data_IF_852596327319
#
_entry.id   IF_852596327319
#
_cell.length_a   1.000
_cell.length_b   1.000
_cell.length_c   1.000
_cell.angle_alpha   90.00
_cell.angle_beta   90.00
_cell.angle_gamma   90.00
#
_symmetry.space_group_name_H-M   'P 1'
#
loop_
_entity.id
_entity.type
_entity.pdbx_description
1 polymer ?
#
# COMPACT_ATOMS: atom_id res chain seq x y z
N UNK A 1 -12.87 4.02 -10.54
CA UNK A 1 -11.61 4.75 -9.68
C UNK A 1 -11.95 6.07 -9.92
N UNK A 2 -12.58 6.46 -8.30
CA UNK A 2 -12.82 8.13 -8.25
C UNK A 2 -11.19 8.67 -8.30
N UNK A 3 -11.10 10.22 -8.79
CA UNK A 3 -10.04 10.89 -8.61
C UNK A 3 -9.75 11.22 -7.15
N UNK A 4 -8.34 10.10 -7.21
CA UNK A 4 -7.48 10.67 -5.82
C UNK A 4 -7.17 11.87 -5.78
N UNK A 5 -6.79 12.92 -4.83
CA UNK A 5 -6.56 14.29 -4.95
C UNK A 5 -5.23 14.11 -4.28
N UNK A 6 -3.77 15.04 -4.87
CA UNK A 6 -2.82 14.57 -4.06
C UNK A 6 -2.42 15.09 -3.21
N UNK A 7 -1.59 14.62 -1.54
CA UNK A 7 -1.74 15.32 -0.80
C UNK A 7 -0.89 16.15 -1.10
N UNK A 8 -1.73 17.80 -0.80
CA UNK A 8 -0.79 19.15 -0.48
C UNK A 8 0.15 19.14 1.35
N UNK A 9 0.89 19.75 1.28
CA UNK A 9 1.35 19.92 3.03
C UNK A 9 0.25 20.67 3.79
N UNK A 10 -0.39 21.75 2.81
CA UNK A 10 -1.86 21.99 4.12
C UNK A 10 -2.80 20.92 4.26
N UNK A 11 -2.76 20.29 3.80
CA UNK A 11 -3.97 18.78 3.62
C UNK A 11 -2.95 17.69 4.81
N UNK A 12 -2.31 17.73 4.53
CA UNK A 12 -1.15 16.77 5.44
C UNK A 12 -1.71 16.96 6.88
N UNK A 13 -1.18 18.70 6.74
CA UNK A 13 -1.05 19.45 8.45
C UNK A 13 -2.39 19.29 9.15
N UNK A 14 -3.68 19.51 8.52
CA UNK A 14 -4.79 19.59 8.67
C UNK A 14 -5.08 18.05 9.24
N UNK A 15 -4.67 16.80 8.49
CA UNK A 15 -5.03 15.50 8.85
C UNK A 15 -4.31 14.77 10.24
N UNK A 16 -2.63 15.28 10.43
CA UNK A 16 -2.14 15.61 11.39
C UNK A 16 -2.76 16.10 12.89
N UNK A 17 -3.51 17.40 12.67
CA UNK A 17 -4.21 17.80 13.74
C UNK A 17 -5.23 17.34 13.68
N UNK A 18 -5.69 16.83 13.10
CA UNK A 18 -7.62 16.14 13.05
C UNK A 18 -7.45 14.81 13.88
N UNK A 19 -6.32 13.94 14.11
CA UNK A 19 -5.77 12.97 14.17
C UNK A 19 -6.84 11.73 13.29
N UNK A 20 -6.81 10.37 13.00
CA UNK A 20 -7.32 9.51 12.13
C UNK A 20 -8.14 8.82 13.24
N UNK A 21 -9.59 8.60 13.03
CA UNK A 21 -10.24 7.73 13.83
C UNK A 21 -10.60 6.45 13.14
N UNK A 22 -10.29 6.21 12.20
CA UNK A 22 -10.47 5.08 11.02
C UNK A 22 -9.99 3.74 11.93
N UNK A 23 -10.41 3.30 11.63
CA UNK A 23 -10.32 1.72 12.36
C UNK A 23 -9.01 0.85 11.29
N UNK A 24 -7.89 0.46 12.02
CA UNK A 24 -6.98 -0.08 11.65
C UNK A 24 -7.32 -1.69 10.77
N UNK A 25 -7.29 -2.21 9.73
CA UNK A 25 -7.69 -3.73 9.84
C UNK A 25 -6.34 -4.33 8.83
N UNK A 26 -5.23 -3.86 9.13
CA UNK A 26 -4.21 -4.32 9.12
C UNK A 26 -2.68 -3.25 8.65
N UNK A 27 -1.46 -3.86 8.26
CA UNK A 27 -0.36 -3.24 7.72
C UNK A 27 0.20 -3.84 6.53
N UNK A 28 1.09 -2.41 6.11
CA UNK A 28 2.13 -3.28 4.65
C UNK A 28 3.05 -2.90 4.78
N UNK A 29 4.13 -3.58 4.82
CA UNK A 29 5.67 -3.36 4.94
C UNK A 29 6.05 -3.45 3.47
N UNK A 30 7.19 -2.49 3.17
CA UNK A 30 8.05 -3.20 2.18
C UNK A 30 9.63 -2.05 2.79
N UNK A 31 10.45 -3.22 3.01
CA UNK A 31 11.38 -2.56 3.75
C UNK A 31 12.70 -2.39 2.65
N UNK A 32 12.61 -2.56 1.62
CA UNK A 32 13.47 -2.44 1.14
C UNK A 32 13.39 -0.76 0.80
N UNK A 33 12.49 0.03 0.49
CA UNK A 33 11.84 1.60 0.67
C UNK A 33 11.18 1.86 1.72
N UNK A 34 11.73 1.21 3.34
CA UNK A 34 10.95 1.86 4.66
C UNK A 34 9.47 2.40 4.56
N UNK A 35 9.01 1.52 3.63
CA UNK A 35 7.61 1.88 3.89
C UNK A 35 6.88 0.60 4.88
N UNK A 36 6.43 1.62 5.46
CA UNK A 36 5.12 0.96 7.27
C UNK A 36 4.05 1.61 7.59
N UNK A 37 2.84 1.01 6.93
CA UNK A 37 1.78 1.90 6.84
C UNK A 37 0.46 0.84 7.44
N UNK A 38 -0.49 1.64 8.06
CA UNK A 38 -1.71 0.81 8.36
C UNK A 38 -2.71 0.67 6.85
N UNK A 39 -3.19 0.04 7.19
CA UNK A 39 -4.41 -0.44 6.06
C UNK A 39 -5.68 -0.19 6.83
N UNK A 40 -6.29 0.88 6.30
CA UNK A 40 -7.62 1.08 6.10
C UNK A 40 -8.81 0.67 5.03
N UNK A 41 -9.70 0.28 5.88
CA UNK A 41 -10.98 0.29 4.38
C UNK A 41 -11.31 1.33 3.60
N UNK A 42 -11.28 1.12 2.54
CA UNK A 42 -12.21 1.88 1.31
C UNK A 42 -10.78 3.57 1.37
N UNK A 43 -11.22 4.27 0.47
CA UNK A 43 -10.26 4.92 -0.26
C UNK A 43 -10.62 6.34 0.37
N UNK A 44 -11.42 6.80 1.19
CA UNK A 44 -11.78 8.33 1.88
C UNK A 44 -10.05 9.15 1.91
N UNK A 45 -10.17 10.51 1.74
CA UNK A 45 -9.48 10.98 1.85
C UNK A 45 -8.39 10.66 3.22
N UNK A 46 -8.91 10.38 4.39
CA UNK A 46 -8.08 10.20 5.41
C UNK A 46 -7.47 8.78 5.37
N UNK A 47 -8.06 7.95 4.83
CA UNK A 47 -7.59 6.59 4.62
C UNK A 47 -6.22 6.66 3.83
N UNK A 48 -6.46 7.48 3.05
CA UNK A 48 -5.27 7.70 2.18
C UNK A 48 -4.01 8.51 2.49
N UNK A 49 -3.95 9.33 3.63
CA UNK A 49 -3.43 10.45 4.44
C UNK A 49 -2.50 10.07 5.28
N UNK A 50 -3.29 9.23 6.04
CA UNK A 50 -2.74 8.12 7.33
C UNK A 50 -1.79 6.97 7.11
N UNK A 51 -2.73 6.42 5.89
CA UNK A 51 -1.69 4.82 5.84
C UNK A 51 -2.42 4.77 3.96
N UNK A 52 -2.94 3.01 4.00
CA UNK A 52 -3.09 2.38 2.35
C UNK A 52 -4.82 2.49 2.75
N UNK A 53 -5.18 2.34 1.45
CA UNK A 53 -6.81 1.93 1.56
C UNK A 53 -7.45 0.70 0.58
N UNK A 54 -8.21 0.04 1.09
CA UNK A 54 -8.27 -0.58 0.06
C UNK A 54 -9.72 -0.19 -1.10
N UNK A 55 -8.96 -0.81 -2.43
CA UNK A 55 -10.01 -1.01 -3.56
C UNK A 55 -11.27 -1.23 -3.49
N UNK A 56 -11.61 -2.33 -2.96
CA UNK A 56 -12.78 -3.42 -3.20
C UNK A 56 -12.99 -3.71 -1.47
N UNK A 57 -14.31 -3.74 -1.39
CA UNK A 57 -14.94 -4.21 -0.07
C UNK A 57 -14.88 -5.75 0.22
N UNK A 58 -14.54 -6.52 -1.08
CA UNK A 58 -14.76 -7.95 -0.67
C UNK A 58 -13.09 -8.79 -1.02
N UNK A 59 -12.59 -7.87 -0.95
CA UNK A 59 -10.76 -8.34 -1.28
C UNK A 59 -10.65 -8.99 0.12
N UNK A 60 -9.78 -9.70 0.06
CA UNK A 60 -8.98 -10.68 0.80
C UNK A 60 -7.62 -10.81 1.08
N UNK A 61 -6.85 -10.72 1.77
CA UNK A 61 -5.34 -11.00 1.86
C UNK A 61 -4.89 -12.20 1.43
N UNK A 62 -4.20 -12.65 0.73
CA UNK A 62 -4.00 -13.89 -0.22
C UNK A 62 -4.34 -14.14 -0.74
N UNK A 63 -5.84 -13.73 -1.46
CA UNK A 63 -6.53 -13.99 -2.43
C UNK A 63 -6.87 -13.41 -3.56
N UNK A 64 -6.90 -13.81 -4.83
CA UNK A 64 -7.18 -13.12 -5.72
C UNK A 64 -5.79 -11.86 -6.02
N UNK A 65 -6.41 -10.90 -6.19
CA UNK A 65 -5.42 -9.86 -6.62
C UNK A 65 -6.10 -8.31 -5.34
N UNK A 66 -5.49 -8.77 -4.23
CA UNK A 66 -5.27 -7.72 -3.07
C UNK A 66 -4.85 -5.88 -3.76
N UNK A 67 -5.61 -5.21 -3.37
CA UNK A 67 -5.29 -4.25 -3.95
C UNK A 67 -5.32 -2.84 -2.95
N UNK A 68 -4.23 -2.01 -2.48
CA UNK A 68 -4.05 -0.83 -2.32
C UNK A 68 -3.31 0.61 -2.49
N UNK A 69 -4.48 1.31 -2.47
CA UNK A 69 -3.23 2.49 -2.82
C UNK A 69 -3.13 3.64 -1.15
N UNK A 70 -2.60 4.65 -1.55
CA UNK A 70 -2.22 5.44 -0.92
C UNK A 70 -1.71 6.89 -1.86
N UNK A 71 -1.67 8.31 -0.75
CA UNK A 71 -1.01 9.20 -1.57
C UNK A 71 0.37 9.30 -2.22
N UNK A 72 0.46 10.07 -2.88
CA UNK A 72 1.85 10.47 -3.16
C UNK A 72 1.82 11.67 -2.58
N UNK A 73 3.48 11.61 -1.49
CA UNK A 73 3.30 13.24 -0.46
C UNK A 73 4.34 14.00 -1.31
N UNK A 74 4.47 15.41 -1.22
CA UNK A 74 5.56 16.51 -1.52
C UNK A 74 6.97 15.65 -1.03
N UNK A 75 7.26 15.11 0.19
CA UNK A 75 8.44 14.23 0.61
C UNK A 75 8.76 12.84 0.05
N UNK A 76 9.82 13.08 -0.33
CA UNK A 76 9.99 11.03 -1.11
C UNK A 76 9.94 10.35 0.09
N UNK A 77 9.89 10.49 1.09
CA UNK A 77 9.57 9.73 2.09
C UNK A 77 8.51 9.03 2.76
N UNK A 78 7.59 9.63 2.20
CA UNK A 78 6.14 9.71 2.85
C UNK A 78 5.10 8.54 2.29
N UNK A 79 4.38 8.05 3.07
CA UNK A 79 2.83 7.05 2.32
C UNK A 79 3.49 5.81 1.59
N UNK A 80 3.09 5.72 -0.03
CA UNK A 80 3.29 5.08 -1.03
C UNK A 80 4.55 5.76 -1.77
N UNK A 81 4.92 6.91 -1.74
CA UNK A 81 5.91 8.12 -2.80
C UNK A 81 7.09 7.05 -3.05
N UNK A 82 7.71 6.15 -1.95
CA UNK A 82 8.53 5.36 -1.96
C UNK A 82 8.26 4.54 -2.90
N UNK A 83 7.08 4.33 -3.83
CA UNK A 83 7.12 3.19 -4.29
C UNK A 83 7.84 3.44 -5.84
N UNK A 84 7.97 4.43 -6.02
CA UNK A 84 9.04 4.87 -7.41
C UNK A 84 10.11 3.83 -6.85
N UNK A 85 10.50 3.24 -6.31
CA UNK A 85 11.97 3.30 -5.56
C UNK A 85 11.89 1.93 -5.73
N UNK A 86 10.89 1.09 -5.45
CA UNK A 86 10.48 -0.67 -5.20
C UNK A 86 11.27 -1.47 -6.81
N UNK A 87 12.27 -2.23 -6.27
CA UNK A 87 12.38 -3.19 -7.75
C UNK A 87 12.11 -4.64 -7.42
N UNK A 88 12.04 -4.87 -8.85
CA UNK A 88 10.96 -6.44 -9.08
C UNK A 88 12.17 -7.22 -7.92
N UNK A 89 11.55 -8.27 -7.74
CA UNK A 89 12.43 -8.96 -6.95
C UNK A 89 11.93 -8.69 -5.10
N UNK A 90 11.51 -7.31 -5.05
CA UNK A 90 11.62 -6.58 -3.54
C UNK A 90 10.45 -7.55 -2.65
N UNK A 91 10.56 -7.35 -1.54
CA UNK A 91 9.33 -8.24 -0.57
C UNK A 91 8.86 -7.41 -0.23
N UNK A 92 7.71 -7.91 0.05
CA UNK A 92 6.03 -6.84 0.23
C UNK A 92 5.40 -7.65 1.34
N UNK A 93 5.03 -6.79 2.56
CA UNK A 93 4.68 -7.90 3.43
C UNK A 93 3.07 -7.20 3.70
N UNK A 94 2.37 -8.05 4.12
CA UNK A 94 0.60 -7.51 4.63
C UNK A 94 0.55 -8.04 5.72
N UNK A 95 -0.24 -7.92 6.88
CA UNK A 95 -0.63 -8.40 8.05
C UNK A 95 -2.29 -7.74 7.96
N UNK A 96 -2.82 -8.84 8.48
CA UNK A 96 -4.03 -8.75 8.53
C UNK A 96 -4.53 -9.18 10.52
N UNK A 97 -3.35 -8.99 10.82
CA UNK A 97 -2.92 -9.25 12.28
C UNK A 97 -3.20 -10.83 13.05
N UNK A 98 -3.76 -11.45 12.31
CA UNK A 98 -3.56 -12.93 12.40
C UNK A 98 -2.64 -13.51 11.43
N UNK A 99 -2.19 -13.30 10.40
CA UNK A 99 -0.96 -13.82 9.52
C UNK A 99 -0.65 -12.61 9.23
N UNK A 100 0.75 -13.21 8.10
CA UNK A 100 1.61 -12.34 7.15
C UNK A 100 1.94 -12.86 6.28
N UNK A 101 1.10 -12.00 5.26
CA UNK A 101 1.46 -12.73 3.68
C UNK A 101 2.53 -11.78 3.15
N UNK A 102 3.62 -12.72 2.59
CA UNK A 102 4.85 -12.45 1.90
C UNK A 102 4.48 -12.44 0.20
N UNK A 103 4.66 -11.66 -0.70
CA UNK A 103 4.66 -11.04 -1.40
C UNK A 103 5.99 -10.62 -2.42
N UNK A 104 6.09 -11.20 -3.62
CA UNK A 104 7.42 -10.88 -4.30
C UNK A 104 7.40 -9.71 -5.45
N UNK A 105 7.67 -8.19 -5.44
CA UNK A 105 7.46 -7.97 -6.35
C UNK A 105 7.66 -8.20 -8.20
N UNK A 106 6.89 -8.20 -8.72
CA UNK A 106 7.11 -8.94 -10.15
C UNK A 106 6.66 -7.90 -11.12
N UNK A 107 6.26 -6.67 -10.78
CA UNK A 107 6.02 -5.69 -12.04
C UNK A 107 6.17 -4.17 -11.33
N UNK A 108 6.47 -2.89 -11.84
CA UNK A 108 6.79 -1.73 -11.36
C UNK A 108 6.96 -1.07 -12.58
N UNK A 109 5.15 0.20 -12.55
CA UNK A 109 5.08 0.80 -14.59
C UNK A 109 4.19 1.45 -13.01
N UNK A 110 4.30 3.00 -14.85
CA UNK A 110 3.41 4.24 -14.69
C UNK A 110 2.43 3.60 -15.64
N UNK A 111 1.45 4.11 -15.10
CA UNK A 111 -0.41 3.70 -15.53
C UNK A 111 -0.91 5.53 -15.67
N UNK A 112 -1.99 5.30 -16.66
CA UNK A 112 -2.93 6.40 -16.99
C UNK A 112 -3.68 5.87 -15.38
N UNK A 113 -4.67 6.50 -15.16
CA UNK A 113 -6.02 6.69 -13.91
C UNK A 113 -6.82 5.62 -14.79
N UNK A 114 -7.22 5.11 -16.21
CA UNK A 114 -7.74 4.90 -16.78
C UNK A 114 -7.49 3.45 -17.24
N UNK A 115 -6.03 3.13 -16.39
CA UNK A 115 -5.67 1.22 -16.88
C UNK A 115 -5.85 0.96 -15.83
N UNK A 116 -7.41 0.34 -15.54
CA UNK A 116 -7.95 -0.48 -14.13
C UNK A 116 -7.90 -2.25 -14.40
N UNK A 117 -7.50 -2.29 -15.79
CA UNK A 117 -7.30 -4.11 -15.87
C UNK A 117 -6.05 -4.52 -14.53
N UNK A 118 -5.30 -3.51 -14.01
CA UNK A 118 -4.16 -4.08 -13.23
C UNK A 118 -4.88 -4.44 -11.99
N UNK A 119 -6.29 -4.05 -11.86
CA UNK A 119 -7.21 -4.51 -10.39
C UNK A 119 -7.55 -5.71 -10.62
N UNK A 120 -7.72 -6.53 -12.30
CA UNK A 120 -8.25 -7.47 -12.32
C UNK A 120 -7.37 -8.61 -11.71
N UNK A 121 -8.43 -9.90 -11.28
CA UNK A 121 -7.67 -11.00 -10.64
C UNK A 121 -7.81 -11.42 -11.59
N UNK A 122 -6.28 -12.69 -11.95
CA UNK A 122 -5.95 -13.50 -12.91
C UNK A 122 -5.48 -14.42 -12.07
N UNK A 123 -6.38 -15.83 -13.15
CA UNK A 123 -6.83 -17.06 -13.06
C UNK A 123 -5.69 -17.97 -12.39
N UNK A 124 -5.43 -18.37 -11.31
CA UNK A 124 -4.55 -19.26 -10.81
C UNK A 124 -3.27 -18.38 -9.84
N UNK A 125 -3.56 -17.11 -9.98
CA UNK A 125 -2.62 -16.01 -9.47
C UNK A 125 -2.96 -15.72 -8.01
N UNK A 126 -2.74 -15.39 -7.19
CA UNK A 126 -2.58 -14.69 -5.57
C UNK A 126 -1.44 -13.45 -6.20
N UNK A 127 -2.30 -12.18 -5.93
CA UNK A 127 -1.16 -11.60 -6.33
C UNK A 127 -1.19 -9.85 -5.15
N UNK A 128 -0.97 -9.11 -5.41
CA UNK A 128 -1.03 -7.81 -4.57
C UNK A 128 -0.80 -6.49 -5.49
N UNK A 129 -1.28 -5.75 -5.10
CA UNK A 129 -1.08 -4.61 -6.65
C UNK A 129 -1.32 -3.32 -5.62
N UNK A 130 -0.64 -2.38 -5.75
CA UNK A 130 -0.08 -1.00 -4.81
C UNK A 130 0.24 -0.32 -6.09
N UNK A 131 -1.14 0.78 -5.40
CA UNK A 131 -1.03 2.48 -6.52
C UNK A 131 -0.96 3.57 -5.74
N UNK A 132 -0.29 4.65 -6.24
CA UNK A 132 0.20 5.38 -5.96
C UNK A 132 -0.19 6.82 -7.30
N UNK A 133 -0.22 8.09 -6.96
CA UNK A 133 -0.04 8.92 -8.02
C UNK A 133 1.37 8.88 -8.70
N UNK A 134 1.42 8.43 -9.78
CA UNK A 134 3.01 8.67 -10.29
C UNK A 134 3.94 10.01 -10.45
N UNK A 135 2.43 11.48 -10.48
CA UNK A 135 3.14 12.66 -10.53
C UNK A 135 2.80 13.69 -9.51
N UNK A 136 3.07 14.49 -9.31
CA UNK A 136 2.28 15.32 -8.38
C UNK A 136 1.47 15.88 -9.47
N UNK A 137 0.10 15.91 -8.45
CA UNK A 137 -0.77 16.05 -9.68
C UNK A 137 -1.84 15.37 -10.01
N UNK A 138 -1.53 13.87 -9.78
CA UNK A 138 -2.23 12.75 -10.04
C UNK A 138 -2.50 12.79 -11.58
N UNK A 139 -1.59 13.13 -12.59
CA UNK A 139 -1.81 12.79 -13.50
C UNK A 139 -1.51 11.05 -14.11
N UNK A 140 -0.43 10.30 -13.29
CA UNK A 140 -0.43 9.04 -13.65
C UNK A 140 -0.36 8.38 -12.27
N UNK A 141 -0.33 7.19 -12.37
CA UNK A 141 0.03 6.33 -11.15
C UNK A 141 1.38 5.27 -11.33
N UNK A 142 1.75 5.23 -10.57
CA UNK A 142 3.02 4.12 -10.20
C UNK A 142 1.96 2.96 -9.52
N UNK A 143 2.15 1.59 -10.35
CA UNK A 143 1.99 0.81 -9.89
C UNK A 143 2.78 -0.46 -9.33
N UNK A 144 2.79 -0.94 -8.55
CA UNK A 144 3.71 -1.96 -8.13
C UNK A 144 3.00 -3.06 -7.66
N UNK A 145 3.16 -4.54 -8.81
CA UNK A 145 2.49 -5.72 -8.24
C UNK A 145 3.39 -7.03 -7.95
N UNK A 146 2.97 -7.70 -7.50
CA UNK A 146 3.62 -8.69 -6.70
C UNK A 146 3.01 -10.11 -6.55
N UNK A 147 3.56 -11.15 -6.65
CA UNK A 147 3.19 -12.84 -6.16
C UNK A 147 3.30 -13.23 -5.09
N UNK A 148 2.48 -13.42 -4.29
CA UNK A 148 2.32 -14.57 -3.12
C UNK A 148 2.93 -15.02 -2.91
N UNK A 149 4.08 -15.77 -2.00
CA UNK A 149 4.95 -16.45 -1.72
C UNK A 149 4.89 -17.36 -0.49
N UNK A 150 3.82 -17.19 0.61
CA UNK A 150 4.03 -17.38 1.46
C UNK A 150 2.82 -16.76 2.91
N UNK A 151 2.37 -17.42 3.32
CA UNK A 151 1.28 -17.10 4.57
C UNK A 151 2.58 -17.64 5.79
N UNK A 152 2.53 -16.83 6.62
CA UNK A 152 2.83 -16.72 8.28
C UNK A 152 2.33 -16.90 9.15
N UNK A 153 1.52 -17.30 10.17
CA UNK A 153 0.83 -16.73 11.20
C UNK A 153 1.72 -16.07 12.21
N UNK A 154 1.59 -14.65 12.90
CA UNK A 154 1.89 -13.66 13.19
C UNK A 154 2.56 -14.23 14.64
N UNK A 155 2.30 -15.55 15.14
CA UNK A 155 2.91 -16.44 15.90
C UNK A 155 4.29 -16.69 15.89
N UNK A 156 4.43 -17.35 14.87
CA UNK A 156 5.69 -17.94 13.79
C UNK A 156 6.28 -16.40 12.99
N UNK A 157 6.05 -15.36 13.37
CA UNK A 157 7.05 -14.48 12.30
C UNK A 157 8.56 -14.25 12.60
N UNK A 158 8.76 -14.18 11.84
CA UNK A 158 10.75 -14.12 11.71
C UNK A 158 10.89 -12.99 12.13
N UNK A 159 12.09 -12.76 12.49
CA UNK A 159 13.02 -11.51 12.76
C UNK A 159 12.34 -10.94 11.98
N UNK A 160 13.34 -11.02 10.61
CA UNK A 160 12.33 -9.83 9.65
C UNK A 160 11.57 -9.06 9.10
N UNK A 161 10.20 -9.94 9.83
CA UNK A 161 8.95 -9.73 9.82
C UNK A 161 8.78 -8.70 10.68
N UNK A 162 9.40 -8.91 12.21
CA UNK A 162 9.06 -8.10 12.92
C UNK A 162 9.73 -6.62 12.86
N UNK A 163 10.68 -7.21 12.21
CA UNK A 163 11.55 -5.61 11.99
C UNK A 163 11.10 -4.68 10.95
N UNK A 164 10.08 -5.50 9.54
CA UNK A 164 9.58 -4.94 8.73
C UNK A 164 8.02 -3.82 9.60
N UNK A 165 7.89 -4.73 10.18
CA UNK A 165 6.50 -3.99 10.81
C UNK A 165 6.57 -3.22 12.06
N UNK A 166 7.86 -3.24 12.45
CA UNK A 166 8.61 -2.18 13.81
C UNK A 166 9.15 -0.58 13.10
N UNK A 167 9.34 -0.72 11.98
CA UNK A 167 9.96 0.38 11.35
C UNK A 167 9.20 1.58 11.55
N UNK A 168 9.47 2.84 11.51
CA UNK A 168 8.48 3.94 11.43
C UNK A 168 7.46 4.46 10.66
N UNK A 169 6.86 4.65 10.99
CA UNK A 169 5.33 4.68 10.05
C UNK A 169 5.51 6.28 9.64
N UNK A 170 6.08 6.13 8.03
CA UNK A 170 6.05 7.48 7.46
C UNK A 170 5.30 7.86 6.65
N UNK A 171 4.22 8.43 7.80
CA UNK A 171 2.86 9.36 7.38
C UNK A 171 3.04 10.77 7.77
N UNK A 172 1.96 11.37 7.96
CA UNK A 172 2.17 12.87 8.32
C UNK A 172 1.50 13.02 9.67
#
# INVERSE_FOLDING_TARGET
>A
FDAVEPASSEAVLKAQLSNSTLPVIGGVAIPSVAINLPIFKGLSNEALLYGAGTLSPTQKMGEGNYALASHRAQSPDLLFTPLDDVAIGATIYITDLENIYTYTATSTVRVQPTDVYLLDEVAGRKMITLITCGEMGGVTRRVVQGDLESVTPVADATDEMRAAFNMEQRTF
#
